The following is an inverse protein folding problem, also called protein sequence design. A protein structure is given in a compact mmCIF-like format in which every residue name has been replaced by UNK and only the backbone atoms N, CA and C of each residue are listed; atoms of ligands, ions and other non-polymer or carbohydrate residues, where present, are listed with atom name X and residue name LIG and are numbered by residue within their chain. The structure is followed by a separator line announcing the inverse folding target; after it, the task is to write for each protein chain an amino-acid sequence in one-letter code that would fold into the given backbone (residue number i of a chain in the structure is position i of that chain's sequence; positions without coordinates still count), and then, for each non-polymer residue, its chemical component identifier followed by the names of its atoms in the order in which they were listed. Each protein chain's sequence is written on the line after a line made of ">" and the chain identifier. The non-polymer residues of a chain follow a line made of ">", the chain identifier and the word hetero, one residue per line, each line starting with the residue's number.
data_IF_930414941689
#
_entry.id   IF_930414941689
#
_cell.length_a   1.000
_cell.length_b   1.000
_cell.length_c   1.000
_cell.angle_alpha   90.00
_cell.angle_beta   90.00
_cell.angle_gamma   90.00
#
_symmetry.space_group_name_H-M   'P 1'
#
loop_
_entity.id
_entity.type
_entity.pdbx_description
1 polymer ?
#
# COMPACT_ATOMS: atom_id res chain seq x y z
N UNK A 1 -31.91 -5.75 38.87
CA UNK A 1 -30.87 -5.41 37.76
C UNK A 1 -31.20 -6.01 36.51
N UNK A 2 -31.56 -5.25 35.28
CA UNK A 2 -31.35 -6.15 34.14
C UNK A 2 -30.63 -6.00 33.40
N UNK A 3 -30.24 -7.17 32.59
CA UNK A 3 -29.09 -7.60 32.00
C UNK A 3 -28.74 -7.02 30.33
N UNK A 4 -27.82 -5.96 30.24
CA UNK A 4 -28.32 -5.66 28.77
C UNK A 4 -27.88 -6.68 27.92
N UNK A 5 -28.34 -6.66 26.74
CA UNK A 5 -28.60 -7.78 25.73
C UNK A 5 -27.54 -7.18 24.40
N UNK A 6 -26.33 -7.86 24.37
CA UNK A 6 -25.07 -7.04 23.80
C UNK A 6 -25.65 -7.76 22.38
N UNK A 7 -25.96 -6.67 21.25
CA UNK A 7 -26.00 -7.31 20.19
C UNK A 7 -25.00 -7.52 18.63
N UNK A 8 -24.76 -8.73 18.50
CA UNK A 8 -23.69 -9.08 17.66
C UNK A 8 -23.61 -8.44 16.10
N UNK A 9 -22.80 -7.60 15.65
CA UNK A 9 -23.71 -6.94 14.22
C UNK A 9 -22.65 -7.47 13.61
N UNK A 10 -22.85 -8.31 12.78
CA UNK A 10 -22.01 -9.21 11.90
C UNK A 10 -21.87 -8.58 10.69
N UNK A 11 -21.05 -7.67 10.48
CA UNK A 11 -20.84 -7.27 8.95
C UNK A 11 -20.67 -8.13 7.95
N UNK A 12 -20.93 -8.19 7.03
CA UNK A 12 -20.82 -8.73 5.67
C UNK A 12 -20.37 -7.91 4.71
N UNK A 13 -18.90 -7.59 4.76
CA UNK A 13 -18.22 -7.00 3.76
C UNK A 13 -17.90 -7.97 2.46
N UNK A 14 -18.81 -7.56 1.28
CA UNK A 14 -18.72 -8.18 -0.02
C UNK A 14 -17.30 -7.38 -1.15
N UNK A 15 -16.27 -7.93 -0.64
CA UNK A 15 -14.99 -7.66 -1.66
C UNK A 15 -15.01 -8.52 -2.84
N UNK A 16 -15.37 -7.61 -3.73
CA UNK A 16 -15.54 -7.82 -5.14
C UNK A 16 -14.34 -7.41 -5.87
N UNK A 17 -13.43 -8.57 -6.02
CA UNK A 17 -12.18 -8.50 -6.81
C UNK A 17 -12.55 -9.42 -7.94
N UNK A 18 -12.19 -8.01 -9.18
CA UNK A 18 -12.06 -7.90 -10.95
C UNK A 18 -10.36 -7.90 -11.03
N UNK A 19 -9.98 -9.29 -11.30
CA UNK A 19 -8.85 -9.86 -11.66
C UNK A 19 -8.71 -9.37 -13.63
N UNK A 20 -8.16 -8.14 -13.61
CA UNK A 20 -7.48 -8.06 -14.97
C UNK A 20 -6.37 -8.59 -15.74
N UNK A 21 -6.09 -9.71 -15.94
CA UNK A 21 -4.50 -10.20 -16.22
C UNK A 21 -4.11 -9.57 -17.48
N UNK A 22 -2.94 -8.55 -17.50
CA UNK A 22 -2.19 -8.19 -18.54
C UNK A 22 -1.04 -8.67 -18.91
N UNK A 23 -0.35 -8.91 -20.21
CA UNK A 23 0.29 -9.58 -20.55
C UNK A 23 1.72 -9.36 -20.21
N UNK A 24 2.36 -10.34 -19.48
CA UNK A 24 3.72 -10.45 -19.25
C UNK A 24 4.95 -9.60 -20.61
N UNK A 25 6.04 -8.44 -20.13
CA UNK A 25 7.17 -7.98 -21.21
C UNK A 25 8.04 -7.41 -20.06
N UNK A 26 9.03 -7.82 -19.68
CA UNK A 26 11.09 -7.06 -19.91
C UNK A 26 10.74 -6.61 -18.60
N UNK A 27 11.68 -6.49 -17.78
CA UNK A 27 12.81 -5.89 -16.06
C UNK A 27 11.52 -5.14 -15.67
N UNK A 28 11.97 -5.24 -13.96
CA UNK A 28 11.43 -4.34 -13.10
C UNK A 28 11.47 -3.17 -13.51
N UNK A 29 9.85 -2.75 -13.76
CA UNK A 29 9.70 -1.45 -14.62
C UNK A 29 10.03 -0.10 -13.50
N UNK A 30 9.61 -0.49 -11.82
CA UNK A 30 9.10 0.99 -11.35
C UNK A 30 7.79 1.42 -12.69
N UNK A 31 7.99 2.87 -12.52
CA UNK A 31 7.26 3.53 -13.24
C UNK A 31 5.54 3.88 -13.26
N UNK A 32 5.15 4.34 -13.94
CA UNK A 32 3.60 4.89 -13.29
C UNK A 32 2.73 4.29 -13.01
N UNK A 33 1.58 4.60 -11.80
CA UNK A 33 0.82 4.13 -10.86
C UNK A 33 -0.17 4.83 -10.37
N UNK A 34 -1.24 4.92 -11.12
CA UNK A 34 -2.40 5.81 -10.82
C UNK A 34 -1.59 7.16 -10.33
N UNK A 35 -1.11 7.95 -11.26
CA UNK A 35 -0.83 9.37 -10.99
C UNK A 35 0.61 9.47 -10.49
N UNK A 36 0.95 8.58 -9.93
CA UNK A 36 2.63 8.68 -9.82
C UNK A 36 3.29 8.10 -10.62
N UNK A 37 4.90 8.69 -9.95
CA UNK A 37 5.70 7.10 -10.85
C UNK A 37 7.10 6.54 -9.95
N UNK A 38 6.54 5.15 -9.46
CA UNK A 38 8.03 4.72 -8.84
C UNK A 38 9.00 4.37 -9.75
N UNK A 39 10.13 5.42 -9.08
CA UNK A 39 11.57 5.81 -9.92
C UNK A 39 12.56 4.66 -9.41
N UNK A 40 12.76 3.95 -7.86
CA UNK A 40 13.06 3.22 -7.74
C UNK A 40 12.53 2.10 -7.00
N UNK A 41 13.71 0.85 -6.91
CA UNK A 41 13.25 -0.23 -6.99
C UNK A 41 14.45 -1.05 -5.87
N UNK A 42 14.02 -1.36 -4.94
CA UNK A 42 15.65 -2.37 -4.38
C UNK A 42 16.07 -3.30 -4.96
N UNK A 43 17.45 -3.95 -4.66
CA UNK A 43 17.87 -4.96 -5.50
C UNK A 43 17.19 -5.84 -5.05
N UNK A 44 16.69 -6.44 -4.12
CA UNK A 44 15.64 -7.44 -3.54
C UNK A 44 14.74 -7.52 -4.16
N UNK A 45 14.23 -6.89 -5.14
CA UNK A 45 13.25 -7.14 -5.46
C UNK A 45 13.50 -6.76 -7.41
N UNK A 46 14.90 -7.39 -7.24
CA UNK A 46 15.21 -7.51 -8.67
C UNK A 46 14.79 -8.98 -10.20
N UNK A 47 15.40 -9.19 -11.11
CA UNK A 47 14.65 -9.31 -11.93
C UNK A 47 13.81 -10.60 -11.98
N UNK A 48 14.01 -11.50 -10.98
CA UNK A 48 13.38 -12.76 -10.29
C UNK A 48 12.04 -12.47 -9.83
N UNK A 49 11.55 -11.21 -9.50
CA UNK A 49 9.99 -10.34 -9.03
C UNK A 49 9.17 -10.29 -10.05
N UNK A 50 8.39 -10.79 -10.36
CA UNK A 50 7.13 -10.10 -11.58
C UNK A 50 6.07 -9.47 -10.91
N UNK A 51 6.30 -7.74 -11.45
CA UNK A 51 5.02 -7.14 -11.21
C UNK A 51 3.62 -7.61 -11.55
N UNK A 52 2.78 -7.18 -11.02
CA UNK A 52 1.28 -6.98 -11.41
C UNK A 52 0.22 -5.45 -10.67
N UNK A 53 -0.35 -5.61 -11.36
CA UNK A 53 -1.12 -4.19 -10.85
C UNK A 53 -2.30 -4.57 -10.99
N UNK A 54 -3.28 -4.15 -9.88
CA UNK A 54 -4.58 -4.63 -9.72
C UNK A 54 -5.11 -4.01 -9.11
N UNK A 55 -6.71 -3.15 -8.94
CA UNK A 55 -7.33 -2.44 -8.47
C UNK A 55 -8.71 -3.25 -7.85
N UNK A 56 -8.52 -2.79 -7.00
CA UNK A 56 -10.06 -2.97 -6.35
C UNK A 56 -10.41 -2.23 -5.19
N UNK A 57 -11.72 -2.03 -4.38
CA UNK A 57 -12.55 -1.36 -3.49
C UNK A 57 -12.44 -1.61 -2.26
N UNK A 58 -11.86 -0.67 -1.14
CA UNK A 58 -12.78 -1.54 0.12
C UNK A 58 -13.42 -0.53 0.90
N UNK A 59 -14.26 -0.43 1.24
CA UNK A 59 -15.44 0.32 1.81
C UNK A 59 -15.48 2.15 0.57
N UNK A 60 -15.61 3.12 0.73
CA UNK A 60 -15.46 4.01 0.01
C UNK A 60 -13.97 4.50 -0.30
N UNK A 61 -12.76 3.41 -0.55
CA UNK A 61 -11.62 3.50 -1.06
C UNK A 61 -10.84 2.85 -2.38
N UNK A 62 -10.91 3.38 -3.31
CA UNK A 62 -10.31 2.70 -4.35
C UNK A 62 -8.96 2.72 -4.37
N UNK A 63 -8.43 1.21 -4.34
CA UNK A 63 -7.19 0.89 -4.47
C UNK A 63 -6.35 0.72 -5.94
N UNK A 64 -5.22 1.51 -6.36
CA UNK A 64 -4.30 1.21 -7.32
C UNK A 64 -3.42 0.19 -6.60
N UNK A 65 -3.18 -1.24 -7.23
CA UNK A 65 -1.95 -1.72 -6.39
C UNK A 65 -1.04 -2.11 -7.15
N UNK A 66 0.89 -1.78 -7.19
CA UNK A 66 1.79 -2.89 -7.99
C UNK A 66 2.26 -3.77 -6.89
N UNK A 67 2.04 -5.15 -7.02
CA UNK A 67 2.71 -6.37 -6.42
C UNK A 67 3.99 -6.59 -6.86
N UNK A 68 5.17 -6.92 -6.04
CA UNK A 68 6.01 -7.78 -7.10
C UNK A 68 5.70 -8.91 -6.18
N UNK A 69 6.03 -9.98 -6.59
CA UNK A 69 5.90 -11.32 -6.60
C UNK A 69 6.91 -12.54 -7.15
N UNK A 70 7.90 -13.39 -6.12
CA UNK A 70 8.76 -14.08 -6.60
C UNK A 70 8.00 -15.29 -6.22
N UNK A 71 8.93 -16.42 -6.91
CA UNK A 71 8.13 -17.92 -6.63
C UNK A 71 9.75 -18.21 -5.38
N UNK A 72 8.79 -19.23 -4.28
CA UNK A 72 9.39 -19.78 -3.41
C UNK A 72 10.14 -21.21 -4.00
N UNK A 73 11.28 -21.12 -3.37
CA UNK A 73 12.17 -22.74 -3.71
C UNK A 73 10.99 -23.55 -2.62
N UNK A 74 10.40 -24.73 -3.88
CA UNK A 74 9.56 -25.79 -3.43
C UNK A 74 8.04 -25.62 -3.41
N UNK A 75 8.11 -24.17 -4.27
CA UNK A 75 7.22 -23.83 -4.87
C UNK A 75 6.17 -22.95 -4.03
N UNK A 76 4.76 -22.37 -4.86
CA UNK A 76 4.02 -20.84 -4.30
C UNK A 76 4.70 -19.76 -5.10
N UNK A 77 4.18 -18.80 -3.95
CA UNK A 77 4.86 -17.23 -4.48
C UNK A 77 4.55 -16.62 -3.35
N UNK A 78 5.62 -15.77 -2.91
CA UNK A 78 5.35 -14.64 -2.07
C UNK A 78 5.48 -13.11 -2.31
N UNK A 79 4.95 -12.34 -1.59
CA UNK A 79 5.18 -10.49 -2.62
C UNK A 79 5.58 -9.97 -1.32
N UNK A 80 6.79 -9.29 -2.25
CA UNK A 80 8.42 -8.72 -1.53
C UNK A 80 8.48 -7.49 -1.39
N UNK A 81 7.16 -6.67 -2.24
CA UNK A 81 7.11 -5.42 -2.11
C UNK A 81 5.15 -4.76 -2.96
N UNK A 82 4.67 -3.88 -2.44
CA UNK A 82 3.99 -3.68 -2.74
C UNK A 82 3.47 -2.15 -2.49
N UNK A 83 3.33 -1.32 -3.50
CA UNK A 83 3.01 0.17 -3.55
C UNK A 83 1.13 0.04 -3.59
N UNK A 84 0.59 0.82 -2.86
CA UNK A 84 -1.01 1.48 -2.97
C UNK A 84 -0.90 2.53 -3.42
N UNK A 85 -1.91 3.57 -4.17
CA UNK A 85 -2.13 4.34 -4.19
C UNK A 85 -3.57 4.11 -4.00
N UNK A 86 -4.32 5.03 -2.76
CA UNK A 86 -5.59 4.74 -2.53
C UNK A 86 -6.69 6.41 -2.67
N UNK A 87 -7.42 6.15 -3.46
CA UNK A 87 -8.14 7.35 -3.63
C UNK A 87 -9.72 7.08 -2.87
N UNK A 88 -10.00 8.17 -1.76
CA UNK A 88 -11.31 8.29 -1.59
C UNK A 88 -11.58 10.09 -0.44
N UNK A 89 -12.63 10.08 -0.35
CA UNK A 89 -13.32 11.57 0.23
C UNK A 89 -12.58 11.54 1.43
N UNK A 90 -12.58 10.13 2.36
CA UNK A 90 -12.25 10.53 3.45
C UNK A 90 -10.85 10.43 3.75
N UNK A 91 -9.77 10.27 2.74
CA UNK A 91 -8.59 10.79 2.83
C UNK A 91 -7.81 11.86 3.36
N UNK A 92 -7.92 12.43 4.05
CA UNK A 92 -7.91 13.71 3.82
C UNK A 92 -6.37 14.91 4.61
N UNK A 93 -6.37 13.75 5.59
CA UNK A 93 -4.98 14.27 6.21
C UNK A 93 -4.11 12.77 7.07
N UNK A 94 -3.13 13.38 7.33
CA UNK A 94 -2.26 11.58 7.76
C UNK A 94 -2.66 10.88 8.99
N UNK A 95 -3.78 11.71 10.36
CA UNK A 95 -4.75 11.35 10.93
C UNK A 95 -5.30 10.79 10.66
N UNK A 96 -6.03 10.99 9.37
CA UNK A 96 -7.60 10.18 8.66
C UNK A 96 -6.70 8.83 8.07
N UNK A 97 -5.60 9.04 7.15
CA UNK A 97 -5.48 7.74 6.51
C UNK A 97 -4.77 6.72 7.88
N UNK A 98 -4.09 7.10 8.56
CA UNK A 98 -3.69 6.08 9.66
C UNK A 98 -5.03 5.57 10.32
N UNK A 99 -6.25 6.18 10.57
CA UNK A 99 -6.89 5.63 10.99
C UNK A 99 -7.59 4.48 10.44
N UNK A 100 -7.94 5.33 8.80
CA UNK A 100 -8.34 4.06 7.92
C UNK A 100 -7.56 2.96 7.79
N UNK A 101 -6.25 2.88 7.77
CA UNK A 101 -4.92 1.86 7.43
C UNK A 101 -4.97 0.62 8.63
N UNK A 102 -5.24 1.85 10.01
CA UNK A 102 -5.40 0.85 11.27
C UNK A 102 -6.65 0.33 10.88
N UNK A 103 -7.99 0.42 10.54
CA UNK A 103 -8.86 -0.91 10.22
C UNK A 103 -9.08 -1.61 9.05
N UNK A 104 -8.15 -1.39 7.70
CA UNK A 104 -8.17 -1.91 7.42
C UNK A 104 -6.69 -3.43 6.91
N UNK A 105 -5.77 -2.85 7.28
CA UNK A 105 -4.85 -3.57 8.21
C UNK A 105 -5.09 -4.18 9.43
N UNK A 106 -6.68 -4.33 10.06
CA UNK A 106 -7.02 -4.58 11.42
C UNK A 106 -6.18 -4.80 12.68
N UNK A 107 -5.57 -3.54 12.77
CA UNK A 107 -4.59 -3.44 13.84
C UNK A 107 -4.96 -2.77 14.51
N UNK A 108 -4.76 -2.46 15.82
CA UNK A 108 -5.11 -1.67 17.17
C UNK A 108 -4.04 -0.77 16.57
N UNK A 109 -4.97 0.47 17.08
CA UNK A 109 -3.95 1.95 16.54
C UNK A 109 -3.27 2.34 17.89
N UNK A 110 -3.42 1.59 19.31
CA UNK A 110 -2.97 2.14 20.40
C UNK A 110 -1.10 1.15 20.46
N UNK A 111 -1.49 -0.16 19.75
CA UNK A 111 0.00 -0.80 19.64
C UNK A 111 0.93 -0.39 17.91
N UNK A 112 0.24 0.75 17.79
CA UNK A 112 0.76 0.80 16.25
C UNK A 112 1.79 2.06 15.92
N UNK A 113 3.06 1.03 16.51
CA UNK A 113 4.21 2.08 16.73
C UNK A 113 4.49 2.82 15.60
N UNK A 114 4.70 3.97 14.98
CA UNK A 114 5.07 4.87 14.10
C UNK A 114 5.65 5.88 14.32
N UNK A 115 6.93 6.07 13.19
CA UNK A 115 7.79 7.33 13.37
C UNK A 115 7.63 8.35 11.81
N UNK A 116 7.92 9.72 12.44
CA UNK A 116 7.85 10.14 11.28
C UNK A 116 8.84 9.88 9.95
N UNK A 117 8.72 10.17 8.75
CA UNK A 117 9.71 9.77 7.70
C UNK A 117 9.59 11.62 6.97
N UNK A 118 10.42 12.13 6.84
CA UNK A 118 9.89 13.48 5.70
C UNK A 118 10.56 12.79 4.00
N UNK A 119 9.10 13.23 3.24
CA UNK A 119 9.26 13.16 1.87
C UNK A 119 9.26 14.42 1.18
N UNK A 120 10.42 14.74 0.93
CA UNK A 120 10.51 16.84 0.48
C UNK A 120 9.97 17.53 0.82
N UNK A 121 9.13 17.72 0.08
CA UNK A 121 7.69 18.65 0.91
C UNK A 121 6.47 17.79 1.68
N UNK A 122 6.95 16.99 1.84
CA UNK A 122 5.37 16.20 2.46
C UNK A 122 5.84 15.39 3.33
N UNK A 123 5.24 15.15 4.47
CA UNK A 123 5.68 14.41 5.98
C UNK A 123 4.89 13.29 5.99
N UNK A 124 5.50 11.66 6.23
CA UNK A 124 4.82 10.19 6.27
C UNK A 124 4.98 9.57 7.74
N UNK A 125 4.44 8.85 7.67
CA UNK A 125 4.42 7.57 8.77
C UNK A 125 5.57 6.47 8.51
N UNK A 126 5.93 6.00 8.88
CA UNK A 126 6.68 4.51 9.30
C UNK A 126 6.43 3.55 10.20
N UNK A 127 6.51 2.54 10.11
CA UNK A 127 6.66 1.64 10.81
C UNK A 127 7.51 0.24 10.54
N UNK A 128 7.46 -0.68 11.04
CA UNK A 128 8.82 -2.31 10.70
C UNK A 128 8.14 -2.35 9.51
N UNK A 129 6.56 -2.42 8.64
CA UNK A 129 6.80 -3.51 7.25
C UNK A 129 5.84 -2.18 6.21
N UNK A 130 5.52 -1.04 7.00
CA UNK A 130 4.95 0.13 5.76
C UNK A 130 5.38 1.59 5.95
N UNK A 131 5.13 2.36 5.21
CA UNK A 131 5.52 3.30 4.98
C UNK A 131 4.33 4.43 4.18
N UNK A 132 3.61 5.24 4.32
CA UNK A 132 2.28 5.73 3.84
C UNK A 132 2.65 7.31 4.03
N UNK A 133 1.80 8.18 3.15
CA UNK A 133 1.69 9.77 3.40
C UNK A 133 0.47 10.04 2.47
N UNK A 134 0.30 11.36 2.69
CA UNK A 134 -0.76 12.17 2.13
C UNK A 134 -0.41 13.23 0.87
N UNK A 135 -0.44 12.84 -0.38
CA UNK A 135 0.14 13.97 -1.59
C UNK A 135 -0.84 14.79 -1.64
N UNK A 136 -1.70 14.70 -1.36
CA UNK A 136 -3.33 15.89 -1.19
C UNK A 136 -4.17 15.25 -0.65
N UNK A 137 -5.59 15.99 -0.92
CA UNK A 137 -6.46 15.61 -0.23
C UNK A 137 -7.66 14.56 -0.95
N UNK A 138 -7.45 13.51 0.06
CA UNK A 138 -8.80 12.66 -1.19
C UNK A 138 -7.86 11.57 -1.80
N UNK A 139 -6.10 11.58 -1.24
CA UNK A 139 -5.43 10.56 -1.95
C UNK A 139 -4.16 10.18 -0.92
N UNK A 140 -4.23 8.54 -0.58
CA UNK A 140 -2.83 8.15 -0.10
C UNK A 140 -2.15 7.20 -0.48
N UNK A 141 -0.71 7.98 -0.37
CA UNK A 141 0.09 6.20 -0.93
C UNK A 141 0.86 5.37 0.36
N UNK A 142 0.93 3.92 0.00
CA UNK A 142 1.32 2.89 1.00
C UNK A 142 2.05 2.55 0.61
N UNK A 143 3.27 2.27 0.82
CA UNK A 143 4.68 1.02 0.47
C UNK A 143 4.65 -0.05 1.53
N UNK A 144 4.97 -1.41 1.01
CA UNK A 144 4.68 -1.98 1.82
C UNK A 144 5.77 -3.15 1.87
N UNK A 145 6.77 -4.02 2.84
CA UNK A 145 6.94 -4.82 2.80
C UNK A 145 6.12 -5.64 3.27
N UNK A 146 5.51 -6.45 2.58
CA UNK A 146 5.01 -7.82 3.03
C UNK A 146 5.48 -8.98 3.48
N UNK A 147 6.88 -9.28 3.31
CA UNK A 147 7.68 -10.52 3.47
C UNK A 147 8.33 -9.99 4.49
N UNK A 148 8.79 -8.90 4.95
CA UNK A 148 9.95 -8.59 5.70
C UNK A 148 11.24 -9.06 5.07
N UNK A 149 10.99 -8.95 3.89
CA UNK A 149 12.37 -8.96 3.44
C UNK A 149 13.16 -7.86 2.97
N UNK A 150 12.38 -6.45 2.62
CA UNK A 150 13.32 -5.43 1.96
C UNK A 150 13.95 -4.90 3.56
N UNK A 151 13.44 -4.57 4.37
CA UNK A 151 13.36 -3.76 6.12
C UNK A 151 13.29 -2.08 5.63
N UNK A 152 13.30 -1.80 6.97
CA UNK A 152 13.10 -0.41 6.63
C UNK A 152 13.45 0.70 5.88
N UNK A 153 14.85 0.55 6.03
CA UNK A 153 16.01 1.62 5.10
C UNK A 153 15.46 1.81 3.54
N UNK A 154 15.33 0.50 3.27
CA UNK A 154 15.07 -0.05 1.89
C UNK A 154 13.40 0.74 1.39
N UNK A 155 12.40 0.14 2.42
CA UNK A 155 11.38 0.95 2.05
C UNK A 155 11.05 1.95 2.01
N UNK A 156 11.62 2.92 3.02
CA UNK A 156 11.91 4.28 3.24
C UNK A 156 12.20 4.89 1.46
N UNK A 157 13.69 4.23 0.85
CA UNK A 157 13.90 4.23 -0.26
C UNK A 157 13.02 4.36 -1.28
N UNK A 158 12.14 3.03 -1.65
CA UNK A 158 11.19 3.03 -2.46
C UNK A 158 10.16 4.20 -2.10
N UNK A 159 9.56 4.41 -1.07
CA UNK A 159 8.37 5.61 -0.70
C UNK A 159 9.30 7.12 -1.15
N UNK A 160 11.03 7.45 -0.85
CA UNK A 160 11.08 8.33 -1.43
C UNK A 160 11.18 8.86 -2.86
N UNK A 161 11.17 7.38 -3.61
CA UNK A 161 11.25 7.04 -4.82
C UNK A 161 10.14 7.63 -5.88
N UNK A 162 9.14 7.70 -5.03
CA UNK A 162 7.73 7.80 -5.51
C UNK A 162 7.74 8.79 -5.87
N UNK A 163 7.54 9.54 -6.84
CA UNK A 163 6.90 11.12 -7.19
C UNK A 163 5.87 11.18 -7.92
N UNK A 164 5.04 12.54 -7.99
CA UNK A 164 3.78 12.67 -8.79
C UNK A 164 4.80 12.44 -10.61
N UNK A 165 3.45 11.57 -11.21
CA UNK A 165 4.09 11.37 -12.41
C UNK A 165 3.70 13.13 -13.33
N UNK A 166 4.48 12.55 -14.73
CA UNK A 166 3.49 13.61 -15.66
C UNK A 166 2.22 13.16 -16.05
N UNK A 167 1.75 14.04 -15.69
CA UNK A 167 0.30 14.80 -15.92
C UNK A 167 0.50 14.47 -17.94
N UNK A 168 -0.14 13.47 -18.32
CA UNK A 168 -0.52 14.08 -19.91
C UNK A 168 -1.23 14.70 -20.19
N UNK A 169 -1.26 16.09 -20.88
CA UNK A 169 -1.25 17.45 -20.86
C UNK A 169 -2.62 17.10 -21.98
#
# INVERSE_FOLDING_TARGET
>A
MPLTRWALVVLTTVLSLVLTAAGAAAGPRGGPLDGFTITHLPETVGPQASPSDFSYEWEDVVFTTRAWEQAKEGGGFQVVLQVLVMRGEGLTDLASVRSFLAHYHERDPDSWDLADFDRDDTSGLYGAAEAFWVPEKGVAVEVRDTSGLLGTDEMLAVARGITPGENPA
#
